data_IF_423919168032
#
_entry.id   IF_423919168032
#
_cell.length_a   1.000
_cell.length_b   1.000
_cell.length_c   1.000
_cell.angle_alpha   90.00
_cell.angle_beta   90.00
_cell.angle_gamma   90.00
#
_symmetry.space_group_name_H-M   'P 1'
#
loop_
_entity.id
_entity.type
_entity.pdbx_description
1 polymer ?
#
# COMPACT_ATOMS: atom_id res chain seq x y z
N UNK A 1 -14.18 15.04 -4.55
CA UNK A 1 -14.07 13.19 -3.86
C UNK A 1 -14.65 12.82 -3.41
N UNK A 2 -15.13 11.44 -4.17
CA UNK A 2 -16.01 10.51 -3.71
C UNK A 2 -15.65 9.64 -2.81
N UNK A 3 -16.12 8.57 -1.79
CA UNK A 3 -15.97 7.44 -1.15
C UNK A 3 -16.77 6.47 -1.73
N UNK A 4 -16.08 5.05 -1.75
CA UNK A 4 -17.28 3.76 -1.83
C UNK A 4 -16.74 2.92 -1.13
N UNK A 5 -17.27 1.73 -0.88
CA UNK A 5 -16.91 0.50 -0.42
C UNK A 5 -16.11 -0.03 -1.91
N UNK A 6 -14.97 -1.08 -1.78
CA UNK A 6 -14.41 -1.98 -2.21
C UNK A 6 -15.26 -2.92 -2.09
N UNK A 7 -16.07 -3.57 -3.26
CA UNK A 7 -16.89 -5.02 -3.23
C UNK A 7 -15.91 -6.14 -3.49
N UNK A 8 -14.75 -5.94 -3.97
CA UNK A 8 -13.53 -7.46 -4.11
C UNK A 8 -12.33 -6.42 -4.87
N UNK A 9 -11.22 -7.28 -4.63
CA UNK A 9 -10.00 -6.82 -4.91
C UNK A 9 -9.78 -8.26 -6.25
N UNK A 10 -9.75 -7.76 -7.36
CA UNK A 10 -9.61 -8.40 -8.22
C UNK A 10 -7.69 -9.02 -8.78
N UNK A 11 -6.56 -7.89 -8.50
CA UNK A 11 -5.52 -7.84 -8.57
C UNK A 11 -5.25 -7.07 -7.98
N UNK A 12 -3.53 -7.34 -7.13
CA UNK A 12 -3.05 -6.09 -7.05
C UNK A 12 -1.42 -6.62 -8.27
N UNK A 13 -1.85 -5.18 -8.82
CA UNK A 13 -0.82 -5.09 -9.94
C UNK A 13 0.38 -4.84 -9.66
N UNK A 14 0.60 -4.05 -8.64
CA UNK A 14 1.79 -3.15 -8.35
C UNK A 14 1.37 -2.60 -6.88
N UNK A 15 2.61 -2.12 -5.97
CA UNK A 15 2.74 -2.20 -5.15
C UNK A 15 1.65 -0.64 -4.85
N UNK A 16 1.74 0.20 -5.86
CA UNK A 16 0.80 1.29 -6.14
C UNK A 16 -0.70 1.16 -7.10
N UNK A 17 -1.18 0.01 -6.99
CA UNK A 17 -1.82 -0.33 -8.28
C UNK A 17 -2.81 -1.19 -7.95
N UNK A 18 -3.95 -1.59 -7.88
CA UNK A 18 -5.07 -2.36 -7.84
C UNK A 18 -6.13 -2.51 -8.60
N UNK A 19 -6.44 -3.44 -9.31
CA UNK A 19 -7.91 -4.11 -9.35
C UNK A 19 -9.06 -4.01 -8.65
N UNK A 20 -10.13 -3.50 -8.78
CA UNK A 20 -11.40 -3.89 -7.83
C UNK A 20 -12.27 -3.80 -8.72
N UNK A 21 -13.26 -4.41 -8.65
CA UNK A 21 -14.86 -4.16 -7.88
C UNK A 21 -15.23 -2.98 -6.99
N UNK A 22 -16.06 -1.65 -7.97
CA UNK A 22 -16.67 -0.66 -6.60
C UNK A 22 -17.43 -1.01 -6.65
N UNK A 23 -18.33 -0.82 -5.59
CA UNK A 23 -19.39 -0.95 -5.21
C UNK A 23 -20.50 0.65 -5.28
N UNK A 24 -21.34 0.72 -6.05
CA UNK A 24 -21.94 1.92 -6.65
C UNK A 24 -23.77 2.20 -5.89
N UNK A 25 -24.00 1.18 -5.11
CA UNK A 25 -24.71 1.12 -4.68
C UNK A 25 -26.04 0.53 -5.61
N UNK A 26 -27.30 0.54 -5.34
CA UNK A 26 -28.47 -0.09 -6.17
C UNK A 26 -28.02 -1.65 -7.00
N UNK A 27 -27.09 -2.00 -6.48
CA UNK A 27 -26.62 -3.32 -7.61
C UNK A 27 -25.81 -3.27 -8.04
N UNK A 28 -25.29 -1.81 -8.49
CA UNK A 28 -24.42 -1.07 -9.33
C UNK A 28 -23.18 -1.78 -8.96
N UNK A 29 -22.29 -2.07 -9.91
CA UNK A 29 -20.87 -2.28 -8.98
C UNK A 29 -19.92 -1.98 -10.66
N UNK A 30 -18.94 -1.29 -10.72
CA UNK A 30 -17.78 -1.37 -11.61
C UNK A 30 -16.25 -1.79 -11.20
N UNK A 31 -15.78 -2.04 -12.42
CA UNK A 31 -14.61 -2.57 -12.51
C UNK A 31 -13.05 -1.13 -12.48
N UNK A 32 -12.45 -1.22 -11.44
CA UNK A 32 -11.73 -0.30 -12.01
C UNK A 32 -10.16 -0.57 -11.94
N UNK A 33 -8.96 0.10 -12.45
CA UNK A 33 -8.02 0.46 -12.01
C UNK A 33 -7.61 1.32 -11.22
N UNK A 34 -7.16 1.22 -9.99
CA UNK A 34 -6.98 2.53 -9.03
C UNK A 34 -5.58 2.62 -8.78
N UNK A 35 -4.53 3.62 -9.03
CA UNK A 35 -3.89 3.99 -8.62
C UNK A 35 -3.45 4.54 -7.37
N UNK A 36 -3.01 4.45 -6.45
CA UNK A 36 -3.02 4.78 -5.32
C UNK A 36 -2.65 6.30 -5.44
N UNK A 37 -2.88 7.12 -4.66
CA UNK A 37 -2.58 8.71 -4.68
C UNK A 37 -1.67 9.00 -3.65
N UNK A 38 -0.87 9.78 -3.79
CA UNK A 38 0.34 10.63 -3.08
C UNK A 38 1.25 9.61 -2.64
N UNK A 39 1.45 8.19 -3.30
CA UNK A 39 2.14 7.53 -3.11
C UNK A 39 3.25 7.34 -4.56
N UNK A 40 4.28 6.39 -4.70
CA UNK A 40 5.11 5.77 -5.68
C UNK A 40 5.72 4.80 -5.17
N UNK A 41 5.91 3.51 -5.46
CA UNK A 41 6.92 2.59 -5.30
C UNK A 41 7.94 1.97 -6.34
N UNK A 42 8.68 1.25 -5.63
CA UNK A 42 9.52 0.63 -6.51
C UNK A 42 8.78 -0.19 -7.76
N UNK A 43 9.85 -0.35 -8.78
CA UNK A 43 8.95 -1.09 -9.99
C UNK A 43 9.33 -2.65 -9.93
N UNK A 44 8.01 -3.50 -9.90
CA UNK A 44 8.09 -4.85 -9.89
C UNK A 44 8.68 -5.29 -11.13
N UNK A 45 8.27 -4.41 -11.98
CA UNK A 45 8.65 -5.06 -13.79
C UNK A 45 10.00 -4.52 -14.14
N UNK A 46 10.87 -4.92 -13.57
CA UNK A 46 12.11 -3.85 -14.30
C UNK A 46 13.49 -4.86 -14.28
N UNK A 47 14.98 -4.47 -15.23
CA UNK A 47 15.73 -5.27 -15.37
C UNK A 47 16.94 -5.11 -13.79
N UNK A 48 16.65 -4.01 -13.16
CA UNK A 48 17.24 -3.75 -12.37
C UNK A 48 16.73 -4.61 -10.86
N UNK A 49 17.31 -5.13 -10.19
CA UNK A 49 17.23 -6.11 -9.87
C UNK A 49 17.36 -6.02 -8.32
N UNK A 50 17.38 -5.28 -7.91
CA UNK A 50 17.30 -4.44 -6.42
C UNK A 50 16.29 -3.77 -6.43
N UNK A 51 15.75 -3.03 -7.53
CA UNK A 51 14.28 -2.39 -7.27
C UNK A 51 12.92 -3.36 -7.50
N UNK A 52 13.37 -4.57 -8.33
CA UNK A 52 12.43 -5.23 -8.60
C UNK A 52 12.27 -5.92 -7.82
N UNK A 53 13.26 -6.69 -6.36
CA UNK A 53 12.70 -7.39 -4.91
C UNK A 53 12.19 -6.29 -4.32
N UNK A 54 12.87 -4.76 -4.71
CA UNK A 54 11.61 -3.98 -3.56
C UNK A 54 10.45 -3.55 -4.31
N UNK A 55 10.41 -3.51 -5.33
CA UNK A 55 8.98 -3.71 -5.56
C UNK A 55 7.99 -5.18 -5.47
N UNK A 56 8.60 -5.98 -5.29
CA UNK A 56 7.52 -7.30 -5.22
C UNK A 56 7.32 -6.74 -3.67
N UNK A 57 8.54 -6.90 -2.76
CA UNK A 57 8.14 -6.57 -1.66
C UNK A 57 6.88 -5.50 -1.01
N UNK A 58 7.14 -4.27 -2.23
CA UNK A 58 5.98 -3.22 -1.76
C UNK A 58 4.92 -4.58 -2.24
N UNK A 59 4.64 -4.83 -3.16
CA UNK A 59 3.51 -5.69 -3.84
C UNK A 59 2.82 -6.61 -2.99
N UNK A 60 3.63 -7.26 -2.00
CA UNK A 60 3.01 -8.38 -1.34
C UNK A 60 2.66 -7.66 0.32
N UNK A 61 3.16 -6.45 0.72
CA UNK A 61 2.95 -5.61 1.72
C UNK A 61 1.51 -5.08 1.62
N UNK A 62 1.84 -4.19 0.50
CA UNK A 62 0.21 -3.92 0.05
C UNK A 62 -1.02 -5.16 0.07
N UNK A 63 -0.88 -6.31 -0.34
CA UNK A 63 -1.58 -7.26 -0.42
C UNK A 63 -1.55 -7.91 0.89
N UNK A 64 -1.04 -7.66 2.14
CA UNK A 64 -1.14 -8.63 2.79
C UNK A 64 -1.90 -7.36 3.66
N UNK A 65 -1.77 -6.15 3.23
CA UNK A 65 -2.90 -4.88 4.18
C UNK A 65 -4.28 -5.20 3.97
N UNK A 66 -4.39 -5.28 2.26
CA UNK A 66 -5.63 -5.71 1.92
C UNK A 66 -6.28 -7.02 2.53
N UNK A 67 -5.51 -7.81 2.52
CA UNK A 67 -6.39 -9.16 3.27
C UNK A 67 -6.68 -9.38 4.61
N UNK A 68 -6.13 -8.34 5.60
CA UNK A 68 -6.27 -7.86 6.67
C UNK A 68 -7.43 -6.95 7.02
N UNK A 69 -8.29 -6.35 5.82
CA UNK A 69 -9.18 -5.61 6.20
C UNK A 69 -10.49 -6.22 6.07
N UNK A 70 -11.22 -5.77 6.78
CA UNK A 70 -12.83 -6.54 6.61
C UNK A 70 -13.53 -5.88 5.89
N UNK A 71 -13.54 -4.15 5.90
CA UNK A 71 -14.22 -3.65 5.00
C UNK A 71 -13.29 -2.82 3.87
N UNK A 72 -12.51 -3.15 2.57
CA UNK A 72 -12.04 -1.91 2.57
C UNK A 72 -12.45 -0.56 1.53
N UNK A 73 -12.05 0.54 1.66
CA UNK A 73 -12.97 1.79 1.07
C UNK A 73 -11.94 2.47 0.13
N UNK A 74 -12.46 3.16 -0.59
CA UNK A 74 -11.78 4.40 -1.24
C UNK A 74 -12.23 5.19 -1.68
N UNK A 75 -11.60 6.43 -1.04
CA UNK A 75 -11.48 7.70 -1.53
C UNK A 75 -10.82 8.25 -2.94
N UNK A 76 -11.48 8.68 -3.76
CA UNK A 76 -11.38 9.23 -4.97
C UNK A 76 -10.72 10.76 -4.99
N UNK A 77 -9.74 10.73 -5.60
CA UNK A 77 -9.66 12.12 -6.31
C UNK A 77 -9.83 12.26 -7.59
N UNK A 78 -9.10 13.48 -8.16
CA UNK A 78 -9.70 13.60 -9.49
C UNK A 78 -8.52 12.26 -10.84
N UNK A 79 -9.58 11.89 -11.73
CA UNK A 79 -8.78 11.63 -12.45
C UNK A 79 -7.33 11.46 -12.88
N UNK A 80 -6.65 10.40 -12.94
CA UNK A 80 -4.91 10.31 -12.75
C UNK A 80 -4.74 10.65 -14.73
N UNK A 81 -3.62 10.91 -14.67
CA UNK A 81 -3.16 11.05 -16.25
C UNK A 81 -3.43 9.17 -16.97
N UNK A 82 -3.55 9.55 -18.21
CA UNK A 82 -3.82 8.52 -18.60
C UNK A 82 -5.33 7.41 -18.43
N UNK A 83 -6.43 8.80 -17.93
CA UNK A 83 -7.60 8.12 -17.65
C UNK A 83 -7.58 7.49 -16.36
N UNK A 84 -6.58 6.44 -15.70
CA UNK A 84 -6.32 6.16 -14.01
C UNK A 84 -7.13 7.21 -13.05
N UNK A 85 -7.91 6.04 -12.38
CA UNK A 85 -8.80 6.50 -10.99
C UNK A 85 -7.55 6.95 -10.06
N UNK A 86 -7.27 8.10 -9.54
CA UNK A 86 -6.28 7.81 -8.07
C UNK A 86 -7.20 7.77 -6.99
N UNK A 87 -6.97 7.05 -6.25
CA UNK A 87 -7.53 6.44 -4.71
C UNK A 87 -6.26 6.52 -3.75
N UNK A 88 -7.17 6.98 -2.70
CA UNK A 88 -6.76 6.52 -1.01
C UNK A 88 -7.57 5.56 -0.39
N UNK A 89 -6.48 4.19 -0.01
CA UNK A 89 -7.42 3.06 0.42
C UNK A 89 -7.58 3.40 2.08
N UNK A 90 -8.81 2.95 2.36
CA UNK A 90 -8.98 2.95 3.81
C UNK A 90 -8.99 1.71 4.63
N UNK A 91 -8.76 1.45 5.53
CA UNK A 91 -9.07 0.30 6.33
C UNK A 91 -9.97 0.79 7.86
N UNK A 92 -11.31 1.20 7.75
CA UNK A 92 -11.44 2.29 8.51
C UNK A 92 -11.26 3.63 8.59
N UNK A 93 -10.26 3.93 9.62
CA UNK A 93 -9.62 5.13 9.61
C UNK A 93 -8.20 4.95 8.85
N UNK A 94 -7.82 3.67 8.88
CA UNK A 94 -6.53 3.58 8.84
C UNK A 94 -5.90 4.27 7.07
N UNK A 95 -5.36 5.32 6.44
CA UNK A 95 -5.23 5.26 5.22
C UNK A 95 -3.32 4.22 4.93
N UNK A 96 -4.24 3.24 4.20
CA UNK A 96 -3.24 2.54 3.90
C UNK A 96 -2.02 3.08 3.14
N UNK A 97 -2.30 3.87 2.06
CA UNK A 97 -1.20 4.81 1.06
C UNK A 97 -0.20 4.84 2.03
N UNK A 98 -0.66 6.26 3.23
CA UNK A 98 0.53 6.48 3.86
C UNK A 98 0.73 5.74 5.28
N UNK A 99 0.55 4.32 5.25
CA UNK A 99 0.94 3.52 6.31
C UNK A 99 2.46 2.53 5.18
N UNK A 100 1.96 2.39 3.90
CA UNK A 100 3.38 1.95 3.04
C UNK A 100 4.15 2.85 3.05
N UNK A 101 4.07 3.91 3.24
CA UNK A 101 5.26 5.37 3.12
C UNK A 101 5.66 5.32 4.63
N UNK A 102 5.10 5.45 5.47
CA UNK A 102 5.67 5.49 7.36
C UNK A 102 6.57 3.72 7.65
N UNK A 103 6.12 2.93 6.65
CA UNK A 103 6.94 1.44 6.67
C UNK A 103 7.77 1.24 5.75
N UNK A 104 7.98 2.17 4.83
CA UNK A 104 9.12 1.82 3.94
C UNK A 104 9.07 1.13 2.65
N UNK A 105 7.67 1.20 2.67
CA UNK A 105 7.29 0.53 1.26
C UNK A 105 7.09 1.15 0.41
N UNK A 106 6.60 2.38 0.05
CA UNK A 106 6.73 3.72 -0.93
C UNK A 106 7.25 5.14 -0.64
N UNK A 107 7.10 5.75 -1.22
CA UNK A 107 8.03 7.12 -1.42
C UNK A 107 6.78 7.66 -1.39
N UNK A 108 6.39 9.01 -0.55
CA UNK A 108 5.73 10.15 -0.73
C UNK A 108 5.87 10.50 -2.35
N UNK A 109 4.70 10.77 -2.48
CA UNK A 109 4.85 11.35 -4.06
C UNK A 109 3.82 12.56 -4.61
N UNK A 110 3.41 13.78 -5.14
CA UNK A 110 3.09 14.65 -4.89
C UNK A 110 3.03 15.23 -6.67
N UNK A 111 3.32 14.03 -7.43
CA UNK A 111 3.08 14.26 -8.66
C UNK A 111 4.56 15.14 -9.41
N UNK A 112 5.42 15.13 -8.68
CA UNK A 112 6.50 16.20 -9.28
C UNK A 112 7.64 15.44 -9.41
N UNK A 113 9.18 15.67 -9.97
CA UNK A 113 10.13 15.07 -9.36
C UNK A 113 10.72 14.54 -8.53
N UNK A 114 10.91 13.66 -7.87
CA UNK A 114 11.14 12.98 -6.80
C UNK A 114 12.46 12.45 -6.89
N UNK A 115 13.30 12.52 -5.68
CA UNK A 115 14.46 11.49 -5.70
C UNK A 115 14.16 10.51 -5.28
N UNK A 116 14.05 9.32 -5.64
CA UNK A 116 13.71 7.99 -5.46
C UNK A 116 14.55 6.77 -4.84
N UNK A 117 14.67 7.45 -3.79
CA UNK A 117 15.80 6.44 -3.38
C UNK A 117 15.29 5.07 -2.79
N UNK A 118 16.37 4.12 -3.36
CA UNK A 118 16.27 2.57 -2.47
C UNK A 118 16.60 2.62 -1.31
N UNK A 119 17.58 3.05 -0.97
CA UNK A 119 18.21 3.06 0.36
C UNK A 119 17.84 3.91 1.40
N UNK A 120 16.98 5.00 0.87
CA UNK A 120 16.08 5.36 2.26
C UNK A 120 14.87 4.91 2.56
N UNK A 121 13.86 4.08 1.69
CA UNK A 121 13.27 2.90 2.10
C UNK A 121 13.63 1.54 2.68
N UNK A 122 14.76 1.23 2.86
CA UNK A 122 15.39 0.00 3.41
C UNK A 122 15.99 0.53 4.40
N UNK A 123 16.22 1.63 4.58
CA UNK A 123 16.83 2.41 5.86
C UNK A 123 15.33 2.21 6.87
N UNK A 124 14.07 2.78 6.36
CA UNK A 124 13.01 3.01 7.52
C UNK A 124 12.41 1.43 7.62
N UNK A 125 12.62 0.59 6.36
CA UNK A 125 12.17 -0.62 6.93
C UNK A 125 13.05 -1.10 7.87
N UNK A 126 14.18 -1.32 8.18
CA UNK A 126 15.26 -2.17 8.84
C UNK A 126 15.04 -1.20 10.45
N UNK A 127 14.89 0.04 10.23
CA UNK A 127 14.49 0.41 11.62
C UNK A 127 13.41 -0.02 11.95
N UNK A 128 12.07 0.00 11.53
CA UNK A 128 10.91 -0.63 11.86
C UNK A 128 10.82 -2.06 11.97
N UNK A 129 11.75 -2.62 11.47
CA UNK A 129 12.21 -4.29 12.13
C UNK A 129 12.86 -4.37 13.40
N UNK A 130 13.85 -3.25 13.56
CA UNK A 130 14.40 -3.37 14.70
C UNK A 130 13.51 -2.85 15.78
N UNK A 131 12.81 -2.66 15.78
CA UNK A 131 11.58 -2.16 16.78
C UNK A 131 11.22 -3.15 17.23
N UNK A 132 10.40 -4.29 15.70
CA UNK A 132 9.67 -4.91 16.07
C UNK A 132 10.19 -6.28 17.00
N UNK A 133 12.14 -6.12 16.36
CA UNK A 133 12.70 -7.10 16.64
C UNK A 133 12.62 -7.12 18.53
N UNK A 134 13.14 -6.11 18.97
CA UNK A 134 13.10 -5.77 20.04
C UNK A 134 11.56 -6.08 21.23
N UNK A 135 10.54 -5.19 20.83
CA UNK A 135 9.27 -5.80 21.46
C UNK A 135 9.08 -7.36 21.22
N UNK A 136 9.51 -8.14 20.30
CA UNK A 136 9.19 -9.46 20.16
C UNK A 136 10.34 -10.12 21.52
N UNK A 137 11.52 -9.65 21.58
CA UNK A 137 12.12 -10.10 22.34
C UNK A 137 11.29 -9.49 24.03
N UNK A 138 10.53 -8.69 24.38
CA UNK A 138 10.15 -8.44 25.50
C UNK A 138 9.66 -8.86 25.96
N UNK A 139 8.17 -9.16 25.02
CA UNK A 139 7.38 -10.54 25.17
C UNK A 139 7.40 -11.96 25.47
N UNK A 140 8.51 -11.94 25.06
CA UNK A 140 9.14 -13.31 25.08
C UNK A 140 9.26 -13.52 27.08
N UNK A 141 8.99 -12.67 26.61
CA UNK A 141 8.97 -13.20 27.25
C UNK A 141 7.74 -12.97 27.52
N UNK A 142 7.91 -13.27 27.77
CA UNK A 142 7.28 -13.08 28.30
C UNK A 142 6.99 -13.21 27.73
N UNK A 143 7.41 -14.10 28.12
CA UNK A 143 6.46 -13.63 27.93
C UNK A 143 6.47 -14.71 27.72
N UNK A 144 6.65 -14.82 27.61
CA UNK A 144 6.88 -14.41 27.44
C UNK A 144 6.33 -14.90 27.91
N UNK A 145 6.89 -14.74 27.75
CA UNK A 145 6.69 -15.08 28.24
C UNK A 145 6.52 -15.27 28.27
N UNK A 146 7.57 -14.98 28.53
CA UNK A 146 7.04 -15.07 28.62
C UNK A 146 6.64 -15.43 28.75
N UNK A 147 6.80 -15.87 28.66
CA UNK A 147 6.81 -15.49 28.49
C UNK A 147 6.14 -15.86 29.08
#
# INVERSE_FOLDING_TARGET
MYEYAIKEVVKIVDGDTVDVIIDLGFNLSKKERIRLAGIDTPESRTRDLEEKAMGLESKDYLTNKIKACDALRVKTEKDGKYGRMLGWLYDGDANINMIMVTDGYAWEYDGGTKDKSLEALRAIRNAKGDDDGDKSITDANTNTTST
#
